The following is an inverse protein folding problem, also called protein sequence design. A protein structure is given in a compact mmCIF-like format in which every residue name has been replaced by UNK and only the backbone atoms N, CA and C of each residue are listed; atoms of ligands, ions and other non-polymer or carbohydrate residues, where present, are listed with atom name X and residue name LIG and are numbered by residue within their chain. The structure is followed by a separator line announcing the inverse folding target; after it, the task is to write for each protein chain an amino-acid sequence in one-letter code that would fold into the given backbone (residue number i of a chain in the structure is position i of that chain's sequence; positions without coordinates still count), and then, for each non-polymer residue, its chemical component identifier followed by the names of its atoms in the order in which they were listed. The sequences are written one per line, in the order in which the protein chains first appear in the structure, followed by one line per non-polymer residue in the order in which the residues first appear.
data_IF_525475039960
#
_entry.id   IF_525475039960
#
_cell.length_a   1.000
_cell.length_b   1.000
_cell.length_c   1.000
_cell.angle_alpha   90.00
_cell.angle_beta   90.00
_cell.angle_gamma   90.00
#
_symmetry.space_group_name_H-M   'P 1'
#
loop_
_entity.id
_entity.type
_entity.pdbx_description
1 polymer ?
#
# COMPACT_ATOMS: atom_id res chain seq x y z
N UNK A 1 44.43 27.34 -63.02
CA UNK A 1 43.44 28.63 -63.31
C UNK A 1 42.37 28.17 -62.17
N UNK A 2 41.81 29.65 -61.74
CA UNK A 2 40.97 30.10 -60.90
C UNK A 2 41.98 29.64 -59.39
N UNK A 3 42.04 30.80 -58.40
CA UNK A 3 41.33 32.09 -58.14
C UNK A 3 39.80 31.90 -58.29
N UNK A 4 38.92 32.80 -57.39
CA UNK A 4 39.01 33.51 -56.31
C UNK A 4 37.77 33.34 -55.37
N UNK A 5 37.50 33.74 -53.96
CA UNK A 5 38.28 34.06 -53.04
C UNK A 5 37.61 33.96 -51.88
N UNK A 6 38.28 34.29 -50.64
CA UNK A 6 37.88 35.49 -49.42
C UNK A 6 36.65 35.88 -49.37
N UNK A 7 36.07 36.45 -48.02
CA UNK A 7 36.64 36.55 -46.65
C UNK A 7 35.72 36.12 -45.58
N UNK A 8 34.74 36.60 -44.31
CA UNK A 8 36.66 37.20 -43.26
C UNK A 8 36.10 36.45 -41.81
N UNK A 9 36.86 35.91 -41.28
CA UNK A 9 37.17 36.66 -39.84
C UNK A 9 36.19 36.92 -38.98
N UNK A 10 36.45 36.72 -37.63
CA UNK A 10 37.47 36.41 -36.47
C UNK A 10 37.29 36.32 -35.10
N UNK A 11 37.95 35.72 -34.20
CA UNK A 11 39.11 35.66 -34.00
C UNK A 11 39.57 34.98 -32.88
N UNK A 12 40.36 34.63 -32.03
CA UNK A 12 41.04 34.79 -30.71
C UNK A 12 39.96 33.48 -29.87
N UNK A 13 41.09 32.53 -29.86
CA UNK A 13 42.59 31.90 -29.57
C UNK A 13 42.78 32.28 -28.00
N UNK A 14 43.59 30.95 -27.87
CA UNK A 14 44.59 30.89 -26.27
C UNK A 14 43.65 30.36 -25.07
N UNK A 15 44.28 29.62 -24.50
CA UNK A 15 43.95 29.07 -23.18
C UNK A 15 44.24 27.98 -22.43
N UNK A 16 45.89 27.57 -21.66
CA UNK A 16 46.42 26.63 -21.40
C UNK A 16 45.58 25.75 -19.85
N UNK A 17 46.14 24.66 -20.21
CA UNK A 17 46.17 23.36 -19.24
C UNK A 17 45.29 23.36 -17.68
N UNK A 18 45.24 21.81 -17.73
CA UNK A 18 45.57 21.42 -16.22
C UNK A 18 44.35 21.49 -14.88
N UNK A 19 43.26 20.29 -15.24
CA UNK A 19 43.27 19.25 -13.92
C UNK A 19 43.04 20.25 -12.71
N UNK A 20 41.83 20.13 -12.33
CA UNK A 20 41.32 19.65 -10.91
C UNK A 20 40.09 18.83 -10.97
N UNK A 21 39.87 17.80 -9.70
CA UNK A 21 38.93 16.82 -9.34
C UNK A 21 38.23 17.74 -8.55
N UNK A 22 36.94 18.04 -8.31
CA UNK A 22 35.95 17.85 -6.87
C UNK A 22 35.09 17.21 -7.38
N UNK A 23 34.81 16.39 -6.25
CA UNK A 23 33.39 15.88 -5.55
C UNK A 23 32.33 14.99 -6.24
N UNK A 24 32.00 14.04 -5.53
CA UNK A 24 30.28 13.04 -5.60
C UNK A 24 29.20 14.61 -5.45
N UNK A 25 28.11 14.73 -6.46
CA UNK A 25 27.12 15.10 -5.93
C UNK A 25 26.09 14.16 -5.45
N UNK A 26 25.48 14.38 -4.56
CA UNK A 26 24.43 13.64 -3.99
C UNK A 26 23.29 12.70 -5.03
N UNK A 27 23.14 12.13 -5.58
CA UNK A 27 21.58 11.85 -6.03
C UNK A 27 20.36 11.93 -5.05
N UNK A 28 19.46 12.86 -5.82
CA UNK A 28 18.44 13.35 -5.18
C UNK A 28 17.80 11.86 -5.18
N UNK A 29 17.63 11.57 -4.00
CA UNK A 29 16.28 10.16 -3.75
C UNK A 29 15.11 11.12 -4.35
N UNK A 30 14.84 10.86 -5.43
CA UNK A 30 13.29 11.85 -5.47
C UNK A 30 12.09 10.75 -5.49
N UNK A 31 11.80 11.06 -3.88
CA UNK A 31 10.32 10.45 -3.60
C UNK A 31 9.47 10.95 -5.01
N UNK A 32 9.47 9.87 -4.91
CA UNK A 32 7.87 9.65 -5.93
C UNK A 32 6.76 9.17 -4.97
N UNK A 33 6.54 10.27 -3.93
CA UNK A 33 5.00 10.43 -2.88
C UNK A 33 4.25 10.67 -4.12
N UNK A 34 3.34 9.72 -4.76
CA UNK A 34 2.26 9.70 -5.66
C UNK A 34 1.33 10.44 -4.78
N UNK A 35 1.11 11.20 -4.05
CA UNK A 35 -0.47 12.36 -3.93
C UNK A 35 -1.41 11.88 -4.97
N UNK A 36 -2.25 10.99 -4.63
CA UNK A 36 -3.33 11.17 -5.64
C UNK A 36 -4.79 12.04 -5.19
N UNK A 37 -4.52 13.15 -6.03
CA UNK A 37 -5.49 14.00 -6.14
C UNK A 37 -7.28 13.64 -5.83
N UNK A 38 -7.93 14.31 -5.55
CA UNK A 38 -9.39 14.01 -5.69
C UNK A 38 -10.04 13.65 -6.87
N UNK A 39 -9.89 12.73 -7.30
CA UNK A 39 -10.99 12.01 -8.52
C UNK A 39 -11.79 11.75 -7.86
N UNK A 40 -13.27 11.97 -8.69
CA UNK A 40 -15.14 11.68 -8.16
C UNK A 40 -15.12 10.22 -8.18
N UNK A 41 -15.61 9.80 -7.09
CA UNK A 41 -15.68 7.88 -7.23
C UNK A 41 -16.15 7.28 -7.97
N UNK A 42 -17.07 8.00 -9.03
CA UNK A 42 -17.26 7.62 -10.52
C UNK A 42 -16.00 7.31 -11.23
N UNK A 43 -15.35 8.06 -11.64
CA UNK A 43 -13.99 7.42 -12.29
C UNK A 43 -12.99 6.44 -11.71
N UNK A 44 -13.35 6.12 -10.16
CA UNK A 44 -12.63 5.59 -9.46
C UNK A 44 -13.25 3.78 -9.91
N UNK A 45 -14.33 4.19 -9.89
CA UNK A 45 -15.15 2.64 -9.88
C UNK A 45 -15.08 2.15 -11.06
N UNK A 46 -15.02 3.02 -12.37
CA UNK A 46 -14.80 2.25 -13.89
C UNK A 46 -13.51 1.63 -14.02
N UNK A 47 -12.26 1.86 -12.84
CA UNK A 47 -10.79 1.62 -12.84
C UNK A 47 -10.66 0.34 -12.12
N UNK A 48 -11.34 -0.28 -10.93
CA UNK A 48 -11.44 -1.33 -10.39
C UNK A 48 -11.24 -2.68 -10.50
N UNK A 49 -11.77 -3.27 -12.20
CA UNK A 49 -11.10 -4.19 -12.76
C UNK A 49 -9.75 -4.79 -13.15
N UNK A 50 -9.41 -3.43 -13.83
CA UNK A 50 -7.85 -3.11 -14.29
C UNK A 50 -6.92 -3.00 -12.61
N UNK A 51 -7.30 -2.64 -11.77
CA UNK A 51 -6.03 -2.18 -10.93
C UNK A 51 -6.59 -3.69 -10.22
N UNK A 52 -7.39 -4.76 -9.58
CA UNK A 52 -7.43 -5.77 -9.12
C UNK A 52 -6.51 -6.61 -9.87
N UNK A 53 -6.37 -6.80 -11.57
CA UNK A 53 -5.89 -7.69 -12.51
C UNK A 53 -4.41 -7.54 -12.61
N UNK A 54 -4.26 -6.06 -12.42
CA UNK A 54 -2.62 -5.04 -11.93
C UNK A 54 -2.08 -5.67 -11.15
N UNK A 55 -2.85 -5.80 -9.98
CA UNK A 55 -2.54 -6.17 -8.19
C UNK A 55 -2.55 -7.84 -8.34
N UNK A 56 -2.82 -8.73 -9.04
CA UNK A 56 -2.80 -9.99 -9.05
C UNK A 56 -1.44 -10.20 -9.12
N UNK A 57 -1.73 -9.35 -10.61
CA UNK A 57 -0.45 -10.28 -11.29
C UNK A 57 1.21 -9.23 -10.98
N UNK A 58 1.00 -7.93 -10.25
CA UNK A 58 2.29 -7.11 -9.85
C UNK A 58 2.74 -8.12 -8.30
N UNK A 59 1.69 -8.53 -7.32
CA UNK A 59 2.28 -9.06 -6.11
C UNK A 59 3.04 -9.77 -5.72
N UNK A 60 3.02 -11.27 -6.77
CA UNK A 60 3.81 -12.13 -6.99
C UNK A 60 5.39 -11.55 -7.45
N UNK A 61 5.06 -10.88 -8.07
CA UNK A 61 6.58 -10.46 -8.60
C UNK A 61 7.52 -9.37 -8.06
N UNK A 62 6.97 -8.86 -6.75
CA UNK A 62 7.64 -7.80 -5.82
C UNK A 62 8.53 -8.85 -5.19
N UNK A 63 10.27 -8.90 -5.80
CA UNK A 63 11.30 -9.46 -5.25
C UNK A 63 12.02 -9.17 -4.03
N UNK A 64 11.49 -7.53 -3.85
CA UNK A 64 12.12 -6.22 -3.00
C UNK A 64 12.23 -7.83 -1.30
N UNK A 65 13.18 -7.29 -0.70
CA UNK A 65 13.92 -7.94 0.53
C UNK A 65 12.89 -7.19 1.65
N UNK A 66 11.89 -6.33 1.91
CA UNK A 66 11.35 -5.99 2.74
C UNK A 66 10.39 -4.96 2.41
N UNK A 67 9.25 -5.67 2.67
CA UNK A 67 7.87 -4.81 2.57
C UNK A 67 7.89 -4.09 3.76
N UNK A 68 7.88 -3.21 4.64
CA UNK A 68 7.43 -2.75 5.80
C UNK A 68 5.82 -1.98 5.88
N UNK A 69 5.51 -1.95 5.15
CA UNK A 69 4.20 -0.93 5.21
C UNK A 69 3.50 -1.47 3.92
N UNK A 70 2.16 -1.86 4.41
CA UNK A 70 1.15 -2.34 3.00
C UNK A 70 -0.28 -1.69 3.45
N UNK A 71 -0.81 -1.08 2.46
CA UNK A 71 -2.12 0.13 2.73
C UNK A 71 -3.08 -0.51 1.66
N UNK A 72 -4.12 -1.06 1.78
CA UNK A 72 -4.96 -1.65 1.33
C UNK A 72 -6.53 -0.68 0.69
N UNK A 73 -6.61 -0.17 0.31
CA UNK A 73 -8.17 0.97 0.07
C UNK A 73 -8.94 0.61 -1.03
N UNK A 74 -10.06 0.23 -0.77
CA UNK A 74 -10.94 -0.36 -2.12
C UNK A 74 -12.22 0.08 -1.54
N UNK A 75 -12.91 -0.04 -2.72
CA UNK A 75 -14.53 0.33 -2.94
C UNK A 75 -15.04 -1.21 -2.92
N UNK A 76 -16.10 -1.52 -2.79
CA UNK A 76 -16.63 -2.87 -3.36
C UNK A 76 -18.22 -2.43 -3.54
N UNK A 77 -18.55 -3.01 -5.18
CA UNK A 77 -19.79 -2.88 -5.28
C UNK A 77 -19.99 -4.22 -5.64
N UNK A 78 -21.49 -4.04 -5.12
CA UNK A 78 -22.39 -4.85 -5.57
C UNK A 78 -22.94 -5.06 -6.72
N UNK A 79 -22.96 -6.32 -6.73
CA UNK A 79 -23.56 -7.43 -8.27
C UNK A 79 -23.04 -6.92 -9.34
N UNK A 80 -21.56 -6.51 -9.16
CA UNK A 80 -20.72 -6.01 -10.56
C UNK A 80 -19.50 -7.66 -10.67
N UNK A 81 -20.10 -8.46 -10.23
CA UNK A 81 -19.75 -10.09 -10.36
C UNK A 81 -17.99 -10.42 -9.95
N UNK A 82 -17.36 -9.19 -9.44
CA UNK A 82 -16.17 -9.28 -8.79
C UNK A 82 -15.99 -9.77 -7.64
N UNK A 83 -15.08 -10.91 -7.47
CA UNK A 83 -14.73 -11.69 -6.32
C UNK A 83 -13.86 -10.98 -5.13
N UNK A 84 -14.33 -9.70 -5.01
CA UNK A 84 -13.13 -8.52 -4.20
C UNK A 84 -12.56 -9.54 -3.09
N UNK A 85 -13.57 -10.66 -2.29
CA UNK A 85 -12.99 -10.84 -0.99
C UNK A 85 -12.18 -11.69 -0.96
N UNK A 86 -11.94 -12.78 -1.77
CA UNK A 86 -10.85 -13.73 -2.30
C UNK A 86 -9.40 -12.92 -2.99
N UNK A 87 -9.31 -11.95 -3.41
CA UNK A 87 -8.33 -11.08 -4.00
C UNK A 87 -7.86 -10.80 -2.90
N UNK A 88 -8.45 -9.74 -1.81
CA UNK A 88 -8.07 -9.37 -0.90
C UNK A 88 -7.63 -10.49 0.15
N UNK A 89 -8.36 -11.31 0.26
CA UNK A 89 -7.73 -12.44 1.30
C UNK A 89 -6.28 -12.36 0.53
N UNK A 90 -5.73 -13.17 -0.48
CA UNK A 90 -4.40 -13.49 -1.11
C UNK A 90 -3.67 -12.36 -0.63
N UNK A 91 -3.72 -11.12 -0.89
CA UNK A 91 -3.57 -10.33 -0.70
C UNK A 91 -2.44 -9.73 0.91
N UNK A 92 -3.97 -9.85 1.67
CA UNK A 92 -3.41 -10.07 3.23
C UNK A 92 -2.77 -10.92 3.28
N UNK A 93 -2.30 -12.41 2.63
CA UNK A 93 -2.23 -13.43 3.23
C UNK A 93 -0.57 -13.51 2.76
N UNK A 94 -0.05 -12.29 1.39
CA UNK A 94 1.47 -12.09 0.46
C UNK A 94 1.67 -10.64 2.09
N UNK A 95 1.15 -10.18 2.37
CA UNK A 95 1.33 -9.36 3.21
C UNK A 95 2.27 -9.82 4.63
N UNK A 96 1.65 -11.14 5.35
CA UNK A 96 1.84 -11.41 6.06
C UNK A 96 3.23 -12.74 5.49
N UNK A 97 3.30 -12.88 4.54
CA UNK A 97 4.23 -13.52 3.92
C UNK A 97 5.59 -12.87 3.70
N UNK A 98 5.40 -11.88 3.14
CA UNK A 98 6.09 -10.71 3.49
C UNK A 98 6.58 -9.79 4.70
N UNK A 99 6.61 -10.45 5.96
CA UNK A 99 6.11 -10.19 7.36
C UNK A 99 6.13 -8.41 7.13
N UNK A 100 5.33 -7.91 6.96
CA UNK A 100 4.95 -6.31 6.94
C UNK A 100 5.02 -6.36 8.47
N UNK A 101 5.00 -4.56 8.70
CA UNK A 101 5.10 -4.47 10.15
C UNK A 101 3.86 -2.92 10.01
N UNK A 102 3.41 -2.83 9.60
CA UNK A 102 2.43 -1.83 9.27
C UNK A 102 1.25 -1.99 8.00
N UNK A 103 0.32 -2.32 8.94
CA UNK A 103 -0.88 -2.85 8.12
C UNK A 103 -2.02 -2.10 7.82
N UNK A 104 -2.54 -1.57 7.17
CA UNK A 104 -4.01 -0.89 7.17
C UNK A 104 -5.07 -1.46 6.02
N UNK A 105 -5.90 -1.79 6.01
CA UNK A 105 -7.02 -2.38 5.34
C UNK A 105 -8.71 -1.40 5.69
N UNK A 106 -8.73 -0.56 4.83
CA UNK A 106 -9.74 0.16 4.50
C UNK A 106 -10.73 -0.05 3.33
N UNK A 107 -11.90 -0.47 3.39
CA UNK A 107 -13.11 -1.21 2.59
C UNK A 107 -14.39 -0.14 2.89
N UNK A 108 -14.54 0.66 1.31
CA UNK A 108 -15.78 1.66 1.21
C UNK A 108 -16.82 0.36 0.70
N UNK A 109 -17.69 0.97 1.29
CA UNK A 109 -19.21 0.29 0.42
C UNK A 109 -19.89 1.17 -0.09
N UNK A 110 -20.45 0.93 -1.21
CA UNK A 110 -21.37 1.62 -2.18
C UNK A 110 -22.91 2.18 -1.46
N UNK A 111 -23.41 1.04 -0.74
CA UNK A 111 -24.70 0.54 -0.64
C UNK A 111 -24.16 -0.04 0.96
N UNK A 112 -24.99 -0.13 1.86
CA UNK A 112 -24.78 -0.64 3.37
C UNK A 112 -24.12 -1.97 3.66
N UNK A 113 -23.47 -2.41 3.92
CA UNK A 113 -23.09 -3.98 4.03
C UNK A 113 -24.07 -4.58 4.74
N UNK A 114 -24.95 -3.81 5.97
CA UNK A 114 -25.85 -4.77 6.33
C UNK A 114 -27.21 -5.10 5.56
N UNK A 115 -27.46 -4.53 4.30
CA UNK A 115 -28.51 -4.95 3.51
C UNK A 115 -27.92 -5.73 2.83
N UNK A 116 -26.66 -5.92 2.54
CA UNK A 116 -26.74 -7.37 2.05
C UNK A 116 -25.89 -8.58 2.73
N UNK A 117 -25.90 -8.27 4.26
CA UNK A 117 -25.79 -10.09 4.93
C UNK A 117 -24.38 -9.75 5.51
N UNK A 118 -23.57 -9.28 4.36
CA UNK A 118 -21.60 -9.78 4.20
C UNK A 118 -20.83 -8.59 4.43
N UNK A 119 -20.67 -7.76 5.46
CA UNK A 119 -19.21 -7.08 5.27
C UNK A 119 -18.03 -8.26 5.41
N UNK A 120 -16.86 -7.62 4.92
CA UNK A 120 -15.81 -8.60 4.81
C UNK A 120 -15.30 -9.02 5.84
N UNK A 121 -14.83 -10.34 6.03
CA UNK A 121 -14.14 -10.79 7.01
C UNK A 121 -12.90 -11.08 6.74
N UNK A 122 -12.26 -10.60 8.06
CA UNK A 122 -10.88 -10.33 7.94
C UNK A 122 -9.98 -12.22 8.33
N UNK A 123 -9.30 -11.85 7.41
CA UNK A 123 -9.17 -13.49 7.65
C UNK A 123 -7.97 -13.96 8.41
N UNK A 124 -7.80 -14.98 9.27
CA UNK A 124 -7.21 -15.32 10.22
C UNK A 124 -5.97 -15.73 10.22
N UNK A 125 -5.38 -15.62 9.25
CA UNK A 125 -3.76 -15.32 9.26
C UNK A 125 -3.06 -13.93 9.46
N UNK A 126 -3.90 -13.28 9.60
CA UNK A 126 -4.03 -11.47 10.31
C UNK A 126 -4.03 -11.51 11.66
N UNK A 127 -4.89 -12.64 12.10
CA UNK A 127 -5.09 -12.90 13.56
C UNK A 127 -4.13 -13.52 14.31
N UNK A 128 -3.09 -14.59 13.76
CA UNK A 128 -1.87 -14.91 14.35
C UNK A 128 -0.67 -14.24 13.70
N UNK A 129 -0.65 -13.71 13.03
CA UNK A 129 0.90 -12.87 12.19
C UNK A 129 0.95 -12.26 13.58
N UNK A 130 2.74 -12.75 13.70
CA UNK A 130 3.66 -12.08 14.76
C UNK A 130 4.88 -11.07 14.13
N UNK A 131 4.63 -11.00 13.05
CA UNK A 131 5.26 -9.47 12.32
C UNK A 131 4.71 -8.58 12.10
N UNK A 132 3.11 -8.19 11.90
CA UNK A 132 2.64 -7.11 12.04
C UNK A 132 2.66 -6.46 13.93
N UNK A 133 2.97 -4.81 13.28
CA UNK A 133 3.35 -4.05 14.91
C UNK A 133 2.53 -2.98 14.80
N UNK A 134 1.63 -2.72 13.69
CA UNK A 134 0.82 -1.42 13.77
C UNK A 134 -0.57 -2.22 12.92
N UNK A 135 -1.75 -2.38 12.92
CA UNK A 135 -2.67 -2.40 12.21
C UNK A 135 -3.74 -1.71 12.68
N UNK A 136 -4.67 -1.12 11.37
CA UNK A 136 -5.54 -0.15 11.36
C UNK A 136 -6.53 -0.94 9.99
N UNK A 137 -7.97 -0.95 10.90
CA UNK A 137 -8.98 -2.04 10.01
C UNK A 137 -10.23 -0.86 9.72
N UNK A 138 -10.83 -1.12 9.41
CA UNK A 138 -12.02 0.35 8.94
C UNK A 138 -12.56 -0.57 8.42
N UNK A 139 -14.33 -1.15 8.84
CA UNK A 139 -15.65 -1.13 7.41
C UNK A 139 -15.47 -2.80 7.40
N UNK A 140 -15.01 -3.58 8.22
CA UNK A 140 -14.82 -4.75 8.28
C UNK A 140 -15.29 -5.47 9.41
N UNK A 141 -15.52 -7.06 9.78
CA UNK A 141 -16.04 -7.72 10.66
C UNK A 141 -14.82 -8.70 11.05
N UNK A 142 -14.45 -9.19 12.90
CA UNK A 142 -13.96 -10.26 12.66
C UNK A 142 -14.80 -11.72 12.75
N UNK A 143 -13.71 -12.48 12.45
CA UNK A 143 -14.81 -14.09 12.22
C UNK A 143 -15.18 -14.36 13.51
N UNK A 144 -16.61 -15.34 13.77
CA UNK A 144 -17.04 -15.50 15.05
C UNK A 144 -16.45 -16.40 15.56
N UNK A 145 -15.44 -17.51 15.41
CA UNK A 145 -14.81 -18.05 15.82
C UNK A 145 -13.25 -18.05 16.10
N UNK A 146 -12.99 -16.49 15.66
CA UNK A 146 -11.38 -15.93 15.46
C UNK A 146 -10.87 -16.02 16.85
N UNK A 147 -9.59 -16.32 17.22
CA UNK A 147 -9.03 -16.38 18.52
C UNK A 147 -7.63 -15.07 17.65
N UNK A 148 -7.82 -13.86 18.31
CA UNK A 148 -6.51 -12.44 18.40
C UNK A 148 -5.77 -13.10 19.08
N UNK A 149 -4.28 -13.58 18.25
CA UNK A 149 -2.88 -14.10 19.11
C UNK A 149 -2.11 -12.43 18.39
N UNK A 150 -2.96 -11.05 18.46
CA UNK A 150 -2.04 -9.96 17.88
C UNK A 150 -1.32 -9.77 19.21
N UNK A 151 -0.20 -10.50 19.65
CA UNK A 151 1.31 -10.25 20.59
C UNK A 151 2.46 -9.43 20.66
N UNK A 152 2.19 -9.05 18.86
CA UNK A 152 3.36 -8.31 18.42
C UNK A 152 2.73 -6.60 18.40
N UNK A 153 1.54 -6.31 17.84
CA UNK A 153 0.81 -5.43 18.08
C UNK A 153 1.43 -4.22 19.09
N UNK A 154 1.54 -3.24 18.49
CA UNK A 154 2.10 -1.98 19.28
C UNK A 154 1.19 -0.73 18.90
N UNK A 155 0.59 -0.72 17.57
CA UNK A 155 -0.89 -0.10 17.27
C UNK A 155 -1.80 -0.82 16.74
N UNK A 156 -2.82 -0.37 17.16
CA UNK A 156 -4.32 -0.72 16.77
C UNK A 156 -5.21 0.21 16.51
N UNK A 157 -5.76 0.23 15.34
CA UNK A 157 -6.81 0.80 15.09
C UNK A 157 -7.87 0.76 14.62
N UNK A 158 -9.07 0.36 15.01
CA UNK A 158 -10.45 -0.09 14.70
C UNK A 158 -11.62 0.83 14.53
N UNK A 159 -11.99 1.10 12.96
CA UNK A 159 -13.00 2.25 12.57
C UNK A 159 -14.62 0.94 12.04
N UNK A 160 -15.40 1.80 12.81
CA UNK A 160 -16.78 0.85 12.10
C UNK A 160 -16.21 -0.30 12.08
N UNK A 161 -16.05 -1.40 13.12
CA UNK A 161 -15.81 -3.19 12.73
C UNK A 161 -17.44 -3.40 13.52
N UNK A 162 -17.28 -4.67 13.10
CA UNK A 162 -18.56 -5.82 13.37
C UNK A 162 -18.00 -6.40 14.29
N UNK A 163 -17.86 -6.27 15.85
CA UNK A 163 -17.54 -6.92 16.78
C UNK A 163 -18.43 -7.64 17.58
N UNK A 164 -18.20 -8.57 18.45
CA UNK A 164 -19.03 -9.60 18.98
C UNK A 164 -17.75 -9.19 20.45
N UNK A 165 -18.76 -9.13 21.79
CA UNK A 165 -18.19 -9.11 23.40
C UNK A 165 -17.02 -9.91 23.49
N UNK A 166 -16.91 -11.64 22.57
CA UNK A 166 -15.43 -11.68 22.29
C UNK A 166 -14.89 -11.47 22.70
N UNK A 167 -14.61 -10.69 20.88
CA UNK A 167 -13.39 -10.03 20.97
C UNK A 167 -13.52 -8.66 20.84
N UNK A 168 -14.10 -7.94 21.37
CA UNK A 168 -13.72 -6.91 22.69
C UNK A 168 -13.48 -7.51 23.74
N UNK A 169 -13.68 -8.31 24.71
CA UNK A 169 -12.62 -8.58 25.35
C UNK A 169 -11.11 -9.52 24.91
N UNK A 170 -10.82 -9.98 23.69
CA UNK A 170 -9.80 -10.67 23.45
C UNK A 170 -8.99 -9.21 23.24
N UNK A 171 -9.74 -7.98 22.06
CA UNK A 171 -8.89 -6.82 22.46
C UNK A 171 -8.16 -6.04 23.43
N UNK A 172 -9.49 -5.88 24.36
CA UNK A 172 -9.16 -5.42 25.42
C UNK A 172 -7.71 -6.11 26.60
N UNK A 173 -7.91 -7.22 26.20
CA UNK A 173 -7.12 -7.64 27.09
C UNK A 173 -5.37 -8.06 26.64
N UNK A 174 -5.18 -8.13 24.96
CA UNK A 174 -4.17 -7.66 23.93
C UNK A 174 -3.43 -6.01 24.33
N UNK A 175 -4.67 -5.40 24.57
CA UNK A 175 -3.96 -3.76 25.10
C UNK A 175 -3.60 -3.37 26.09
N UNK A 176 -3.94 -4.32 26.96
CA UNK A 176 -3.43 -4.00 28.45
C UNK A 176 -1.99 -4.50 28.68
N UNK A 177 -1.87 -5.50 27.86
CA UNK A 177 -0.68 -6.29 27.63
C UNK A 177 0.82 -5.25 27.56
N UNK A 178 0.39 -4.06 26.45
CA UNK A 178 0.95 -3.04 25.86
C UNK A 178 2.11 -2.37 26.94
N UNK A 179 0.85 -1.99 28.06
CA UNK A 179 2.01 -1.40 29.41
C UNK A 179 2.42 -2.25 30.62
N UNK A 180 2.95 -3.34 30.48
CA UNK A 180 3.69 -4.28 31.36
C UNK A 180 4.61 -4.69 30.58
#
# INVERSE_FOLDING_TARGET
MSNQEQFSSNCGDNGNSETLLIENSPMKKVKNEIECEDIDNIDRISQLPEALIITDNVLPLLSCSTIKKFSLNFVFIYDDGVSYFLKIGKWLEFAVNKKVEDLRLNIRYIVDPTEHDQPYSLPEVLSNSSSILKLNCENCRILEDCVLNWTSLRSLTLENLFLRDEHIKQIMSIVLNWNL
#
